data_IF_046531343239
#
_entry.id   IF_046531343239
#
_cell.length_a   1.000
_cell.length_b   1.000
_cell.length_c   1.000
_cell.angle_alpha   90.00
_cell.angle_beta   90.00
_cell.angle_gamma   90.00
#
_symmetry.space_group_name_H-M   'P 1'
#
loop_
_entity.id
_entity.type
_entity.pdbx_description
1 polymer ?
#
# COMPACT_ATOMS: atom_id res chain seq x y z
N UNK A 1 4.02 -11.82 -1.51
CA UNK A 1 3.17 -11.20 -1.92
C UNK A 1 3.53 -11.47 -3.43
N UNK A 2 4.38 -11.10 -4.59
CA UNK A 2 4.32 -11.72 -5.71
C UNK A 2 4.18 -13.31 -6.25
N UNK A 3 5.13 -13.87 -5.15
CA UNK A 3 4.98 -14.97 -5.36
C UNK A 3 3.46 -16.00 -5.49
N UNK A 4 2.22 -15.11 -4.77
CA UNK A 4 0.82 -15.57 -4.34
C UNK A 4 -0.23 -14.78 -5.22
N UNK A 5 0.84 -14.28 -6.46
CA UNK A 5 0.23 -13.42 -7.15
C UNK A 5 -0.54 -11.85 -7.23
N UNK A 6 0.14 -11.37 -5.85
CA UNK A 6 -0.29 -10.10 -5.73
C UNK A 6 -1.44 -10.12 -4.58
N UNK A 7 -2.36 -9.02 -4.98
CA UNK A 7 -3.64 -8.94 -3.99
C UNK A 7 -4.13 -7.60 -4.34
N UNK A 8 -5.40 -7.18 -3.32
CA UNK A 8 -5.88 -5.90 -3.40
C UNK A 8 -5.23 -5.55 -2.14
N UNK A 9 -4.78 -4.12 -2.16
CA UNK A 9 -4.96 -3.11 -0.96
C UNK A 9 -6.14 -2.05 -1.00
N UNK A 10 -7.02 -1.73 0.15
CA UNK A 10 -8.03 -0.47 0.37
C UNK A 10 -7.92 -0.08 1.02
N UNK A 11 -7.80 1.20 1.31
CA UNK A 11 -7.95 2.49 2.55
C UNK A 11 -9.57 3.08 2.44
N UNK A 12 -9.98 3.10 4.00
CA UNK A 12 -11.12 3.76 3.83
C UNK A 12 -10.59 5.23 4.87
N UNK A 13 -10.57 6.46 4.06
CA UNK A 13 -10.52 7.65 5.49
C UNK A 13 -11.45 8.19 5.76
N UNK A 14 -12.21 8.04 6.94
CA UNK A 14 -13.36 9.26 7.50
C UNK A 14 -12.13 10.02 8.21
N UNK A 15 -13.36 11.21 9.13
CA UNK A 15 -12.95 12.09 9.84
C UNK A 15 -12.17 11.07 11.12
N UNK A 16 -12.35 10.58 11.48
CA UNK A 16 -12.64 9.52 12.76
C UNK A 16 -11.98 8.04 12.67
N UNK A 17 -11.19 8.07 11.36
CA UNK A 17 -10.62 6.65 10.83
C UNK A 17 -9.78 6.51 9.84
N UNK A 18 -8.63 6.43 9.55
CA UNK A 18 -7.67 5.92 8.70
C UNK A 18 -7.68 3.95 8.52
N UNK A 19 -8.45 3.41 7.87
CA UNK A 19 -8.44 2.03 8.18
C UNK A 19 -7.88 1.44 6.84
N UNK A 20 -6.72 0.49 6.80
CA UNK A 20 -5.97 -0.66 5.55
C UNK A 20 -6.35 -1.67 5.90
N UNK A 21 -6.82 -2.61 4.57
CA UNK A 21 -6.86 -3.86 4.40
C UNK A 21 -6.18 -4.23 3.40
N UNK A 22 -5.91 -5.56 3.31
CA UNK A 22 -5.01 -6.52 2.31
C UNK A 22 -5.89 -7.39 2.15
N UNK A 23 -6.04 -8.06 1.23
CA UNK A 23 -6.22 -9.72 0.77
C UNK A 23 -5.50 -9.98 -0.35
N UNK A 24 -4.93 -11.11 0.00
CA UNK A 24 -4.09 -11.85 -0.63
C UNK A 24 -4.81 -12.52 -2.18
N UNK A 25 -4.40 -12.69 -3.10
CA UNK A 25 -5.10 -13.07 -4.90
C UNK A 25 -6.15 -14.14 -4.47
N UNK A 26 -5.47 -14.96 -3.66
CA UNK A 26 -6.42 -16.37 -3.39
C UNK A 26 -7.66 -16.69 -2.04
N UNK A 27 -7.55 -15.13 -1.85
CA UNK A 27 -8.29 -15.42 -0.32
C UNK A 27 -9.98 -15.10 -0.69
N UNK A 28 -10.60 -15.91 0.41
CA UNK A 28 -11.95 -16.47 -0.13
C UNK A 28 -12.76 -15.42 0.60
N UNK A 29 -12.22 -14.53 1.10
CA UNK A 29 -12.63 -13.29 2.31
C UNK A 29 -12.92 -11.95 1.41
N UNK A 30 -11.81 -11.97 0.30
CA UNK A 30 -12.12 -10.87 -0.34
C UNK A 30 -13.45 -10.60 -0.73
N UNK A 31 -13.91 -9.21 -0.65
CA UNK A 31 -14.90 -8.75 -0.68
C UNK A 31 -15.44 -8.95 -2.00
N UNK A 32 -16.97 -8.92 -2.66
CA UNK A 32 -17.32 -9.35 -4.00
C UNK A 32 -16.77 -7.72 -4.34
N UNK A 33 -17.36 -6.57 -3.91
CA UNK A 33 -17.20 -5.15 -4.35
C UNK A 33 -15.78 -4.73 -4.32
N UNK A 34 -14.79 -5.58 -3.70
CA UNK A 34 -13.58 -4.99 -3.91
C UNK A 34 -12.67 -5.84 -5.20
N UNK A 35 -13.30 -6.83 -5.53
CA UNK A 35 -12.91 -8.28 -6.82
C UNK A 35 -13.54 -7.98 -7.74
N UNK A 36 -14.70 -7.15 -7.77
CA UNK A 36 -15.65 -7.18 -9.54
C UNK A 36 -15.53 -5.89 -9.68
N UNK A 37 -15.41 -4.57 -9.20
CA UNK A 37 -15.65 -3.23 -9.46
C UNK A 37 -17.46 -2.65 -9.45
N UNK A 38 -17.85 -3.06 -8.86
CA UNK A 38 -19.11 -2.87 -9.08
C UNK A 38 -19.90 -1.41 -9.13
N UNK A 39 -18.75 -0.14 -9.52
CA UNK A 39 -19.03 1.11 -8.84
C UNK A 39 -19.41 1.79 -7.67
N UNK A 40 -19.69 0.73 -6.57
CA UNK A 40 -20.13 1.04 -5.22
C UNK A 40 -19.16 0.32 -4.84
N UNK A 41 -18.84 0.79 -3.19
CA UNK A 41 -17.90 -0.38 -1.93
C UNK A 41 -19.08 -0.07 -0.96
N UNK A 42 -19.00 -0.86 -0.11
CA UNK A 42 -19.44 -0.96 1.29
C UNK A 42 -17.91 -1.37 2.59
N UNK A 43 -16.87 -0.57 2.69
CA UNK A 43 -16.15 -0.76 4.05
C UNK A 43 -16.38 -1.14 4.91
N UNK A 44 -17.62 -0.79 5.68
CA UNK A 44 -18.22 -1.85 7.02
C UNK A 44 -18.72 -3.42 6.82
N UNK A 45 -19.07 -3.88 5.60
CA UNK A 45 -18.89 -5.31 5.03
C UNK A 45 -17.89 -6.13 4.99
N UNK A 46 -16.40 -5.49 5.06
CA UNK A 46 -15.19 -5.59 4.64
C UNK A 46 -14.31 -6.55 5.36
N UNK A 47 -14.87 -6.65 6.76
CA UNK A 47 -14.40 -7.44 8.27
C UNK A 47 -12.88 -6.28 8.60
N UNK A 48 -12.47 -7.28 9.44
CA UNK A 48 -11.00 -6.61 10.35
C UNK A 48 -10.39 -5.73 9.33
N UNK A 49 -9.97 -4.84 9.61
CA UNK A 49 -8.65 -4.27 8.90
C UNK A 49 -7.63 -4.52 9.18
N UNK A 50 -6.47 -4.93 8.18
CA UNK A 50 -5.05 -4.84 8.82
C UNK A 50 -4.31 -4.23 9.41
N UNK A 51 -4.78 -2.73 9.38
CA UNK A 51 -4.37 -2.08 10.17
C UNK A 51 -5.40 -0.52 10.59
N UNK A 52 -5.47 -0.23 11.96
CA UNK A 52 -6.65 0.90 11.65
C UNK A 52 -5.66 2.08 12.53
N UNK A 53 -5.98 3.28 12.48
CA UNK A 53 -5.80 4.24 13.03
C UNK A 53 -6.67 5.16 13.58
N UNK A 54 -7.16 5.20 14.51
CA UNK A 54 -8.15 6.04 15.36
C UNK A 54 -7.34 7.67 16.08
N UNK A 55 -9.12 7.97 15.80
CA UNK A 55 -8.70 10.18 16.62
C UNK A 55 -8.25 9.85 18.07
N UNK A 56 -8.13 9.25 19.03
CA UNK A 56 -8.77 9.19 20.63
C UNK A 56 -7.63 10.16 20.76
N UNK A 57 -6.29 10.08 20.24
CA UNK A 57 -5.45 11.07 20.61
C UNK A 57 -4.35 11.83 19.59
N UNK A 58 -5.17 11.55 18.42
CA UNK A 58 -5.27 12.45 17.02
C UNK A 58 -5.81 12.74 16.30
N UNK A 59 -6.37 14.00 16.41
CA UNK A 59 -7.59 14.23 15.36
C UNK A 59 -7.22 13.77 13.78
N UNK A 60 -7.28 13.15 13.12
CA UNK A 60 -7.27 12.41 11.98
C UNK A 60 -8.01 13.77 11.28
N UNK A 61 -8.79 14.59 11.12
CA UNK A 61 -9.82 15.34 10.24
C UNK A 61 -8.57 16.58 10.07
N UNK A 62 -8.01 16.74 11.58
CA UNK A 62 -6.99 18.07 11.32
C UNK A 62 -5.82 17.53 10.63
N UNK A 63 -5.27 16.67 10.41
CA UNK A 63 -3.91 16.04 10.03
C UNK A 63 -3.44 16.22 8.75
N UNK A 64 -4.79 15.61 7.86
CA UNK A 64 -5.13 15.55 6.66
C UNK A 64 -5.75 16.37 5.86
N UNK A 65 -4.96 17.46 5.01
CA UNK A 65 -5.93 17.64 3.89
C UNK A 65 -6.18 16.86 2.26
N UNK A 66 -6.29 17.14 1.28
CA UNK A 66 -6.72 16.69 -0.08
C UNK A 66 -5.43 16.55 -0.35
N UNK A 67 -5.25 14.58 -0.53
CA UNK A 67 -3.82 14.14 -0.63
C UNK A 67 -4.07 13.22 -2.39
N UNK A 68 -2.28 13.56 -2.81
CA UNK A 68 -2.50 12.66 -3.93
C UNK A 68 -1.88 11.42 -3.85
N UNK A 69 -2.37 10.50 -4.51
CA UNK A 69 -1.91 8.96 -4.88
C UNK A 69 -0.53 9.45 -5.10
N UNK A 70 0.45 8.42 -4.39
CA UNK A 70 1.64 8.71 -5.37
C UNK A 70 2.36 6.87 -5.15
N UNK A 71 2.51 6.23 -6.31
CA UNK A 71 3.17 5.27 -6.47
C UNK A 71 4.50 5.32 -6.96
N UNK A 72 5.60 5.15 -6.34
CA UNK A 72 7.50 4.98 -6.01
C UNK A 72 7.94 3.84 -6.51
N UNK A 73 8.90 3.53 -6.90
CA UNK A 73 10.18 3.01 -6.63
C UNK A 73 11.28 3.77 -6.46
N UNK A 74 11.25 3.99 -5.51
CA UNK A 74 13.13 4.56 -5.57
C UNK A 74 14.46 3.63 -4.59
N UNK A 75 15.54 3.55 -4.78
CA UNK A 75 16.60 3.20 -4.15
C UNK A 75 17.53 3.49 -3.44
N UNK A 76 17.74 2.69 -2.36
CA UNK A 76 18.55 2.97 -1.14
C UNK A 76 17.65 4.21 -0.03
N UNK A 77 18.73 5.74 -0.42
CA UNK A 77 17.99 6.87 0.04
C UNK A 77 17.80 6.50 1.98
N UNK A 78 17.40 7.62 2.21
CA UNK A 78 17.63 7.73 3.54
C UNK A 78 16.75 6.27 4.40
N UNK A 79 15.96 5.49 3.99
CA UNK A 79 15.57 4.67 4.67
C UNK A 79 16.49 3.21 4.17
N UNK A 80 16.21 2.73 3.30
CA UNK A 80 16.69 1.48 2.68
C UNK A 80 18.35 1.63 2.63
N UNK A 81 18.80 2.95 2.09
CA UNK A 81 20.42 2.72 2.54
C UNK A 81 20.63 2.88 3.48
N UNK A 82 20.22 3.66 4.55
CA UNK A 82 20.57 3.53 6.04
C UNK A 82 20.72 2.20 7.14
N UNK A 83 19.56 1.51 6.50
CA UNK A 83 19.16 0.30 6.94
C UNK A 83 20.11 -0.90 6.40
N UNK A 84 20.85 -0.77 4.71
CA UNK A 84 21.06 -1.77 3.88
C UNK A 84 22.92 -2.44 5.01
N UNK A 85 22.80 -3.45 4.59
CA UNK A 85 24.37 -3.65 5.20
C UNK A 85 25.19 -3.33 4.83
N UNK A 86 26.44 -2.80 5.67
CA UNK A 86 27.36 -1.46 4.98
C UNK A 86 27.11 -0.52 4.81
N UNK A 87 26.06 -0.02 4.86
CA UNK A 87 25.05 1.11 4.47
C UNK A 87 25.05 2.02 3.80
N UNK A 88 24.82 3.29 3.59
CA UNK A 88 24.04 4.23 2.17
C UNK A 88 25.26 3.78 0.96
N UNK A 89 26.51 3.93 1.34
CA UNK A 89 27.38 3.69 0.09
C UNK A 89 27.74 2.17 -0.35
N UNK A 90 27.47 1.50 0.13
CA UNK A 90 27.13 -0.11 0.05
C UNK A 90 25.97 -0.43 -0.81
N UNK A 91 24.55 0.13 -0.51
CA UNK A 91 23.73 0.33 -1.20
C UNK A 91 24.26 1.23 -2.36
N UNK A 92 24.58 1.88 -2.30
CA UNK A 92 24.53 2.44 -4.28
C UNK A 92 25.16 2.28 -5.01
N UNK A 93 26.54 1.62 -4.02
CA UNK A 93 27.33 0.39 -4.92
C UNK A 93 26.66 -0.51 -5.49
N UNK A 94 25.96 -1.73 -4.98
CA UNK A 94 24.89 -2.70 -4.97
C UNK A 94 23.94 -1.95 -6.51
N UNK A 95 23.72 -0.86 -6.22
CA UNK A 95 22.74 -0.74 -7.50
C UNK A 95 23.15 -0.94 -8.55
N UNK A 96 24.47 0.35 -8.80
CA UNK A 96 25.04 0.44 -9.49
C UNK A 96 25.60 -0.36 -10.37
N UNK A 97 26.21 -1.56 -9.39
CA UNK A 97 27.35 -2.56 -10.20
C UNK A 97 25.94 -3.70 -10.46
N UNK A 98 24.78 -4.21 -10.45
CA UNK A 98 23.87 -5.30 -10.15
C UNK A 98 22.33 -4.96 -10.83
N UNK A 99 22.44 -4.50 -12.06
CA UNK A 99 21.56 -4.40 -12.85
C UNK A 99 20.48 -5.74 -12.99
N UNK A 100 20.99 -6.81 -13.32
CA UNK A 100 20.20 -7.87 -13.27
C UNK A 100 19.50 -8.44 -11.82
N UNK A 101 20.15 -7.69 -10.41
CA UNK A 101 19.22 -8.02 -9.52
C UNK A 101 17.59 -7.47 -8.89
N UNK A 102 17.24 -6.40 -10.57
CA UNK A 102 16.16 -5.91 -9.76
C UNK A 102 15.25 -6.21 -11.07
N UNK A 103 15.69 -6.81 -11.73
CA UNK A 103 14.25 -7.52 -12.71
C UNK A 103 13.12 -7.70 -12.47
N UNK A 104 12.81 -8.07 -11.45
CA UNK A 104 11.09 -8.09 -10.48
C UNK A 104 10.99 -7.09 -9.70
N UNK A 105 11.57 -5.48 -9.76
CA UNK A 105 11.31 -4.44 -9.41
C UNK A 105 10.67 -3.46 -9.88
N UNK A 106 9.45 -3.81 -10.11
CA UNK A 106 8.40 -3.54 -10.78
C UNK A 106 6.74 -3.09 -10.23
N UNK A 107 6.08 -2.73 -10.64
CA UNK A 107 4.65 -2.26 -10.76
C UNK A 107 3.56 -3.09 -11.68
N UNK A 108 3.13 -4.60 -11.44
CA UNK A 108 1.70 -4.15 -12.19
C UNK A 108 0.65 -4.37 -11.67
N UNK A 109 -0.17 -3.22 -11.71
CA UNK A 109 -1.12 -2.59 -11.53
C UNK A 109 -2.63 -2.61 -12.43
N UNK A 110 -3.02 -4.15 -11.74
CA UNK A 110 -4.49 -3.82 -12.22
C UNK A 110 -5.33 -2.95 -12.44
N UNK A 111 -5.36 -2.48 -11.37
CA UNK A 111 -6.62 -1.27 -11.37
C UNK A 111 -6.10 -0.39 -10.26
N UNK A 112 -6.28 0.70 -9.79
CA UNK A 112 -6.49 1.43 -9.46
C UNK A 112 -7.89 2.40 -9.17
N UNK A 113 -8.74 2.47 -7.86
CA UNK A 113 -10.47 3.09 -8.08
C UNK A 113 -10.18 4.18 -6.95
N UNK A 114 -10.71 4.91 -7.09
CA UNK A 114 -11.38 5.93 -5.52
C UNK A 114 -13.29 6.18 -5.74
N UNK A 115 -12.98 6.21 -4.44
CA UNK A 115 -14.82 6.08 -4.32
C UNK A 115 -15.02 7.27 -3.15
N UNK A 116 -15.95 8.21 -3.37
CA UNK A 116 -16.28 9.13 -2.50
C UNK A 116 -18.20 8.59 -2.07
N UNK A 117 -18.40 9.16 -0.50
CA UNK A 117 -19.92 9.46 -0.42
C UNK A 117 -20.22 10.64 -0.70
#
# INVERSE_FOLDING_TARGET
FNQAGGGWYATERTEHTLSVWFWSRGDSRVPADVRENKGSVSPSKWGKPTAVFVSDSCDISQKYGPNMFIINLTLCGDWAGSRYPGGKNACVKHVNENPSAFNDAYWDIARLSVYEQ
#
